data_IF_726667742153
#
_entry.id   IF_726667742153
#
_cell.length_a   1.000
_cell.length_b   1.000
_cell.length_c   1.000
_cell.angle_alpha   90.00
_cell.angle_beta   90.00
_cell.angle_gamma   90.00
#
_symmetry.space_group_name_H-M   'P 1'
#
loop_
_entity.id
_entity.type
_entity.pdbx_description
1 polymer ?
#
# COMPACT_ATOMS: atom_id res chain seq x y z
N UNK A 1 -12.88 -13.52 30.46
CA UNK A 1 -13.56 -14.95 30.45
C UNK A 1 -13.86 -15.79 29.56
N UNK A 2 -13.37 -16.90 28.80
CA UNK A 2 -14.16 -17.27 27.68
C UNK A 2 -12.94 -17.88 26.50
N UNK A 3 -12.28 -18.63 26.73
CA UNK A 3 -11.59 -19.18 26.36
C UNK A 3 -12.50 -20.01 24.84
N UNK A 4 -11.73 -19.87 23.58
CA UNK A 4 -12.42 -20.72 22.36
C UNK A 4 -11.18 -21.42 21.77
N UNK A 5 -11.13 -22.53 22.19
CA UNK A 5 -10.19 -23.77 21.21
C UNK A 5 -9.75 -23.68 20.46
N UNK A 6 -8.21 -23.94 20.32
CA UNK A 6 -7.95 -24.24 18.90
C UNK A 6 -8.49 -25.62 18.41
N UNK A 7 -9.21 -26.18 17.80
CA UNK A 7 -9.00 -27.67 17.01
C UNK A 7 -7.78 -27.77 16.17
N UNK A 8 -7.36 -28.77 16.77
CA UNK A 8 -6.03 -29.77 16.44
C UNK A 8 -6.68 -30.07 15.11
N UNK A 9 -6.32 -30.16 13.82
CA UNK A 9 -7.11 -31.24 12.77
C UNK A 9 -4.75 -32.01 12.49
N UNK A 10 -4.72 -33.32 13.22
CA UNK A 10 -4.03 -33.70 12.97
C UNK A 10 -4.26 -34.73 12.05
N UNK A 11 -4.37 -34.54 10.32
CA UNK A 11 -4.26 -35.63 10.02
C UNK A 11 -3.19 -36.48 9.75
N UNK A 12 -2.82 -37.30 10.22
CA UNK A 12 -2.00 -38.61 10.33
C UNK A 12 -2.09 -39.24 8.63
N UNK A 13 -1.39 -38.79 7.88
CA UNK A 13 -1.09 -39.37 6.44
C UNK A 13 -0.29 -40.91 6.80
N UNK A 14 -1.15 -41.80 7.07
CA UNK A 14 -0.07 -43.20 7.38
C UNK A 14 0.07 -43.84 5.73
N UNK A 15 1.44 -44.20 5.24
CA UNK A 15 2.48 -44.34 4.36
C UNK A 15 1.50 -45.23 3.39
N UNK A 16 1.85 -44.65 1.83
CA UNK A 16 1.69 -45.46 0.74
C UNK A 16 2.82 -44.97 0.02
N UNK A 17 3.93 -45.87 -0.41
CA UNK A 17 5.11 -45.04 -1.00
C UNK A 17 5.25 -44.36 -2.01
N UNK A 18 5.31 -43.44 -2.53
CA UNK A 18 6.01 -42.85 -3.51
C UNK A 18 7.04 -42.38 -2.99
N UNK A 19 8.51 -42.89 -3.28
CA UNK A 19 9.34 -41.66 -3.27
C UNK A 19 9.83 -40.56 -4.21
N UNK A 20 9.38 -39.42 -3.37
CA UNK A 20 9.26 -37.97 -3.91
C UNK A 20 11.12 -38.02 -3.88
N UNK A 21 11.91 -37.40 -4.69
CA UNK A 21 13.56 -37.40 -4.39
C UNK A 21 13.44 -35.94 -3.64
N UNK A 22 14.45 -36.16 -3.31
CA UNK A 22 15.12 -35.02 -2.25
C UNK A 22 15.12 -33.46 -2.78
N UNK A 23 14.75 -33.26 -4.05
CA UNK A 23 14.68 -31.77 -4.40
C UNK A 23 13.63 -30.64 -3.38
N UNK A 24 12.70 -31.12 -2.98
CA UNK A 24 11.54 -30.99 -2.69
C UNK A 24 11.93 -30.06 -0.65
N UNK A 25 12.47 -31.12 -0.31
CA UNK A 25 12.98 -31.23 0.82
C UNK A 25 14.25 -29.91 1.59
N UNK A 26 15.10 -29.78 0.38
CA UNK A 26 16.16 -28.77 0.27
C UNK A 26 15.49 -27.27 -0.04
N UNK A 27 14.18 -27.20 -1.24
CA UNK A 27 13.91 -25.44 -0.84
C UNK A 27 13.01 -25.32 -0.07
N UNK A 28 12.77 -26.04 0.93
CA UNK A 28 11.53 -25.69 2.56
C UNK A 28 13.13 -25.49 3.53
N UNK A 29 13.91 -26.21 3.31
CA UNK A 29 15.24 -25.66 4.39
C UNK A 29 15.90 -24.53 4.20
N UNK A 30 16.16 -24.28 2.80
CA UNK A 30 16.84 -22.90 2.37
C UNK A 30 15.18 -21.42 2.28
N UNK A 31 14.40 -21.99 2.27
CA UNK A 31 13.14 -20.79 2.03
C UNK A 31 12.77 -20.55 3.96
N UNK A 32 13.46 -21.21 5.01
CA UNK A 32 13.25 -21.38 6.20
C UNK A 32 14.42 -20.38 6.39
N UNK A 33 15.67 -21.14 5.86
CA UNK A 33 16.94 -20.17 6.88
C UNK A 33 16.73 -18.57 5.85
N UNK A 34 16.39 -18.39 4.90
CA UNK A 34 16.62 -17.16 4.41
C UNK A 34 15.33 -16.60 4.80
N UNK A 35 14.10 -16.79 5.03
CA UNK A 35 12.64 -16.53 6.07
C UNK A 35 13.56 -16.08 7.44
N UNK A 36 14.25 -16.74 7.96
CA UNK A 36 15.15 -16.33 9.59
C UNK A 36 16.18 -15.51 8.88
N UNK A 37 16.83 -15.22 8.03
CA UNK A 37 17.68 -13.53 7.78
C UNK A 37 17.02 -12.58 7.71
N UNK A 38 15.70 -12.40 6.86
CA UNK A 38 14.64 -11.36 6.92
C UNK A 38 14.36 -10.76 8.35
N UNK A 39 14.04 -12.03 9.13
CA UNK A 39 13.46 -11.63 10.66
C UNK A 39 14.79 -10.67 11.33
N UNK A 40 15.97 -11.12 11.32
CA UNK A 40 16.96 -10.23 11.78
C UNK A 40 17.66 -9.89 11.39
N UNK A 41 17.03 -9.51 9.57
CA UNK A 41 17.19 -7.76 9.41
C UNK A 41 16.29 -6.98 9.89
N UNK A 42 14.85 -7.66 9.77
CA UNK A 42 14.01 -7.01 10.48
C UNK A 42 14.33 -6.17 12.12
N UNK A 43 14.65 -6.98 12.84
CA UNK A 43 15.41 -6.82 14.21
C UNK A 43 16.25 -5.83 14.21
N UNK A 44 17.35 -5.51 13.45
CA UNK A 44 18.21 -4.53 13.16
C UNK A 44 17.72 -3.20 12.79
N UNK A 45 16.51 -3.43 11.81
CA UNK A 45 15.80 -2.20 11.55
C UNK A 45 14.85 -1.61 12.89
N UNK A 46 14.63 -2.48 13.42
CA UNK A 46 13.73 -1.86 14.41
C UNK A 46 14.56 -1.08 15.64
N UNK A 47 15.71 -2.02 15.82
CA UNK A 47 16.98 -1.66 16.99
C UNK A 47 17.60 0.28 16.25
N UNK A 48 17.50 0.46 15.09
CA UNK A 48 18.05 1.39 14.68
C UNK A 48 17.04 2.40 14.78
N UNK A 49 15.77 1.94 14.36
CA UNK A 49 15.27 2.91 15.21
C UNK A 49 14.46 3.64 16.35
N UNK A 50 15.37 2.59 17.28
CA UNK A 50 15.19 3.14 19.04
C UNK A 50 14.33 1.92 19.60
N UNK A 51 13.56 0.74 18.91
CA UNK A 51 12.77 0.56 19.57
C UNK A 51 12.96 -0.54 20.59
N UNK A 52 11.98 -1.20 21.24
CA UNK A 52 12.59 -2.54 21.83
C UNK A 52 11.74 -3.17 20.94
N UNK A 53 12.94 -4.43 20.99
CA UNK A 53 12.08 -5.45 19.85
C UNK A 53 11.03 -6.36 21.06
N UNK A 54 11.51 -6.33 21.70
CA UNK A 54 10.78 -7.31 22.75
C UNK A 54 9.21 -6.62 23.15
N UNK A 55 8.69 -5.53 22.79
CA UNK A 55 7.58 -4.66 23.16
C UNK A 55 5.90 -5.75 22.20
N UNK A 56 5.38 -6.24 23.27
CA UNK A 56 4.55 -6.83 22.62
C UNK A 56 3.86 -7.02 20.99
N UNK A 57 3.85 -5.97 21.16
CA UNK A 57 3.06 -5.67 19.38
C UNK A 57 4.34 -5.56 18.23
N UNK A 58 5.75 -5.69 18.87
CA UNK A 58 6.67 -5.67 17.45
C UNK A 58 7.51 -7.09 17.62
N UNK A 59 7.05 -8.18 18.83
CA UNK A 59 7.81 -8.97 18.79
C UNK A 59 7.59 -10.20 17.96
N UNK A 60 6.32 -10.07 16.80
CA UNK A 60 6.05 -11.14 15.89
C UNK A 60 6.05 -10.12 14.52
N UNK A 61 6.63 -8.80 14.37
CA UNK A 61 6.78 -7.79 13.40
C UNK A 61 7.94 -8.42 12.57
N UNK A 62 8.61 -8.77 13.39
CA UNK A 62 9.73 -9.77 12.20
C UNK A 62 9.49 -10.97 11.16
N UNK A 63 8.96 -11.74 11.65
CA UNK A 63 8.17 -13.18 10.99
C UNK A 63 7.36 -12.16 10.05
N UNK A 64 6.35 -11.26 10.39
CA UNK A 64 5.55 -10.63 9.65
C UNK A 64 6.00 -9.75 8.43
N UNK A 65 6.88 -9.26 8.92
CA UNK A 65 7.48 -8.48 7.48
C UNK A 65 8.22 -9.79 6.55
N UNK A 66 9.15 -10.65 6.76
CA UNK A 66 9.66 -11.23 6.17
C UNK A 66 8.71 -12.65 5.64
N UNK A 67 7.28 -13.02 5.78
CA UNK A 67 6.84 -13.59 5.67
C UNK A 67 5.22 -12.66 4.09
N UNK A 68 5.53 -11.48 4.23
CA UNK A 68 5.13 -10.58 3.69
C UNK A 68 5.77 -10.05 2.53
N UNK A 69 7.17 -10.17 2.19
CA UNK A 69 7.91 -10.00 1.56
C UNK A 69 7.58 -11.25 0.66
N UNK A 70 8.09 -12.11 1.25
CA UNK A 70 8.32 -13.36 0.51
C UNK A 70 6.86 -13.82 -0.12
N UNK A 71 5.85 -13.31 0.07
CA UNK A 71 4.73 -13.43 -0.77
C UNK A 71 4.51 -12.61 -1.67
N UNK A 72 4.42 -11.48 -1.18
CA UNK A 72 4.79 -10.36 -2.49
C UNK A 72 5.76 -10.39 -3.48
N UNK A 73 7.04 -11.13 -3.00
CA UNK A 73 7.90 -11.86 -4.00
C UNK A 73 7.94 -13.34 -4.56
N UNK A 74 6.81 -13.66 -4.52
CA UNK A 74 6.97 -15.38 -5.10
C UNK A 74 6.42 -15.10 -6.55
N UNK A 75 6.40 -14.04 -7.14
CA UNK A 75 6.70 -14.56 -8.64
C UNK A 75 8.12 -14.41 -9.57
N UNK A 76 8.71 -14.60 -8.70
CA UNK A 76 10.21 -14.85 -9.26
C UNK A 76 10.49 -16.46 -9.36
N UNK A 77 9.45 -17.35 -8.51
CA UNK A 77 9.62 -18.92 -7.99
C UNK A 77 8.41 -19.30 -9.66
N UNK A 78 7.92 -18.28 -10.03
CA UNK A 78 6.96 -19.09 -10.75
C UNK A 78 7.04 -19.01 -12.38
N UNK A 79 7.11 -20.18 -13.40
CA UNK A 79 6.87 -20.02 -14.44
C UNK A 79 5.75 -19.81 -15.17
N UNK A 80 5.89 -18.82 -16.32
CA UNK A 80 5.26 -18.19 -17.07
C UNK A 80 4.39 -19.54 -17.95
N UNK A 81 5.38 -20.43 -18.85
CA UNK A 81 5.50 -21.21 -19.52
C UNK A 81 4.07 -22.49 -18.64
N UNK A 82 4.24 -22.91 -17.60
CA UNK A 82 3.37 -23.57 -16.54
C UNK A 82 1.91 -22.94 -16.72
N UNK A 83 1.26 -22.01 -16.71
CA UNK A 83 0.33 -21.19 -16.70
C UNK A 83 -0.33 -21.32 -17.89
N UNK A 84 0.53 -20.82 -18.99
CA UNK A 84 -0.09 -20.67 -20.27
C UNK A 84 -0.78 -22.61 -20.69
N UNK A 85 0.70 -23.21 -20.42
CA UNK A 85 0.48 -24.38 -21.29
C UNK A 85 -1.05 -25.14 -20.85
N UNK A 86 -1.52 -25.70 -21.71
CA UNK A 86 -2.90 -26.15 -21.69
C UNK A 86 -4.08 -25.83 -21.36
N UNK A 87 -4.19 -24.56 -21.90
CA UNK A 87 -5.19 -23.06 -21.57
C UNK A 87 -5.78 -22.37 -22.81
N UNK A 88 -5.01 -23.00 -23.94
CA UNK A 88 -5.62 -23.10 -25.48
C UNK A 88 -6.85 -23.44 -25.92
N UNK A 89 -7.98 -22.79 -25.58
CA UNK A 89 -9.36 -23.57 -26.33
C UNK A 89 -9.81 -23.31 -27.79
N UNK A 90 -9.91 -23.97 -28.45
CA UNK A 90 -10.99 -23.77 -29.83
C UNK A 90 -11.69 -23.20 -29.81
N UNK A 91 -11.74 -21.90 -30.65
CA UNK A 91 -12.55 -20.75 -30.61
C UNK A 91 -12.96 -20.63 -32.12
N UNK A 92 -13.95 -21.20 -32.99
CA UNK A 92 -14.45 -21.05 -34.28
C UNK A 92 -14.22 -19.35 -34.81
N UNK A 93 -13.62 -18.96 -35.53
CA UNK A 93 -13.68 -17.50 -35.74
C UNK A 93 -14.59 -17.96 -36.98
N UNK A 94 -14.87 -16.42 -37.79
CA UNK A 94 -15.69 -16.35 -39.11
C UNK A 94 -14.54 -16.94 -39.92
N UNK A 95 -15.11 -18.36 -40.76
CA UNK A 95 -13.97 -18.42 -42.04
C UNK A 95 -13.87 -18.00 -42.99
N UNK A 96 -14.77 -16.85 -43.08
CA UNK A 96 -15.81 -16.39 -44.36
C UNK A 96 -14.65 -14.79 -44.00
N UNK A 97 -13.59 -14.18 -45.08
CA UNK A 97 -13.18 -12.83 -44.66
C UNK A 97 -13.45 -11.80 -44.22
N UNK A 98 -14.67 -11.36 -44.04
CA UNK A 98 -16.04 -10.09 -43.85
C UNK A 98 -15.98 -9.77 -42.43
N UNK A 99 -14.86 -9.26 -41.81
CA UNK A 99 -15.18 -8.50 -40.43
C UNK A 99 -14.24 -9.68 -39.46
N UNK A 100 -14.27 -8.59 -38.23
CA UNK A 100 -13.58 -9.23 -37.35
C UNK A 100 -14.53 -9.61 -35.94
N UNK A 101 -14.76 -10.98 -35.73
CA UNK A 101 -15.83 -11.32 -34.59
C UNK A 101 -15.32 -11.60 -33.55
N UNK A 102 -16.10 -11.57 -31.83
CA UNK A 102 -15.56 -11.91 -31.04
C UNK A 102 -15.21 -13.33 -31.19
N UNK A 103 -13.52 -13.95 -30.87
CA UNK A 103 -13.34 -15.57 -30.94
C UNK A 103 -12.04 -14.69 -31.76
N UNK A 104 -11.76 -15.80 -32.56
CA UNK A 104 -10.27 -15.63 -33.31
C UNK A 104 -10.43 -14.90 -34.83
N UNK A 105 -9.75 -13.81 -34.18
CA UNK A 105 -9.67 -12.23 -35.06
C UNK A 105 -10.26 -11.39 -34.38
N UNK A 106 -11.10 -11.67 -33.15
CA UNK A 106 -11.51 -10.22 -32.58
C UNK A 106 -10.68 -9.41 -31.38
N UNK A 107 -10.49 -7.93 -31.37
CA UNK A 107 -10.07 -7.93 -29.82
C UNK A 107 -11.15 -8.78 -28.72
N UNK A 108 -10.25 -9.01 -27.62
CA UNK A 108 -10.49 -10.16 -25.91
C UNK A 108 -10.12 -8.63 -24.97
N UNK A 109 -10.56 -8.45 -24.29
CA UNK A 109 -10.58 -7.38 -23.47
C UNK A 109 -10.69 -7.91 -21.81
N UNK A 110 -9.44 -8.24 -20.77
CA UNK A 110 -9.91 -8.21 -19.69
C UNK A 110 -9.09 -6.98 -18.65
N UNK A 111 -10.14 -6.51 -17.94
CA UNK A 111 -9.74 -5.77 -17.65
C UNK A 111 -10.20 -5.06 -15.85
N UNK A 112 -9.67 -4.27 -15.18
CA UNK A 112 -9.70 -4.25 -13.87
C UNK A 112 -9.62 -5.21 -12.86
N UNK A 113 -8.18 -5.79 -13.13
CA UNK A 113 -7.25 -6.63 -12.80
C UNK A 113 -6.51 -5.84 -11.77
N UNK A 114 -6.96 -6.03 -10.35
CA UNK A 114 -6.46 -5.43 -8.76
C UNK A 114 -5.62 -6.13 -8.42
N UNK A 115 -4.34 -5.63 -8.67
CA UNK A 115 -2.97 -6.38 -8.09
C UNK A 115 -1.88 -5.36 -7.59
N UNK A 116 -1.08 -6.05 -6.88
CA UNK A 116 0.08 -5.21 -6.09
C UNK A 116 1.58 -5.42 -6.77
N UNK A 117 2.59 -4.27 -6.31
CA UNK A 117 3.53 -4.68 -6.80
C UNK A 117 4.53 -3.92 -5.28
N UNK A 118 5.93 -4.61 -5.14
CA UNK A 118 6.90 -3.68 -4.63
C UNK A 118 7.89 -2.75 -5.69
N UNK A 119 7.68 -1.96 -5.10
CA UNK A 119 8.88 -0.60 -5.80
C UNK A 119 9.95 -0.85 -5.90
N UNK A 120 10.47 -1.37 -7.02
CA UNK A 120 11.95 -2.07 -6.47
C UNK A 120 12.89 -0.76 -6.06
N UNK A 121 12.41 0.53 -6.66
CA UNK A 121 13.40 2.09 -5.59
C UNK A 121 13.43 2.16 -4.22
N UNK A 122 12.47 1.66 -3.60
CA UNK A 122 11.68 1.89 -2.34
C UNK A 122 11.76 0.74 -1.16
N UNK A 123 10.69 -0.31 -1.72
CA UNK A 123 10.26 -1.74 -1.68
C UNK A 123 9.26 -1.30 -0.88
N UNK A 124 8.42 -0.44 -1.45
CA UNK A 124 7.26 -0.07 -0.19
C UNK A 124 6.11 -0.30 -1.51
N UNK A 125 5.32 -1.15 -0.79
CA UNK A 125 4.02 -1.80 -2.01
C UNK A 125 3.35 -0.65 -2.84
N UNK A 126 2.71 -0.69 -4.07
CA UNK A 126 2.19 0.15 -4.61
C UNK A 126 1.10 -0.27 -5.51
N UNK A 127 0.04 -0.14 -5.97
CA UNK A 127 -1.63 -0.39 -6.81
C UNK A 127 -0.88 -0.59 -8.20
N UNK A 128 -1.61 -2.05 -8.37
CA UNK A 128 -1.55 -1.81 -9.95
C UNK A 128 -2.80 -2.40 -9.98
N UNK A 129 -3.30 -1.39 -11.21
CA UNK A 129 -5.32 -1.46 -11.98
C UNK A 129 -4.51 -2.25 -13.74
N UNK A 130 -4.63 -2.95 -13.66
CA UNK A 130 -4.12 -4.05 -14.72
C UNK A 130 -5.23 -4.63 -16.12
N UNK A 131 -5.39 -4.13 -17.02
CA UNK A 131 -5.96 -4.00 -18.17
C UNK A 131 -5.30 -4.46 -19.44
N UNK A 132 -5.60 -5.93 -19.81
CA UNK A 132 -5.28 -6.61 -21.03
C UNK A 132 -6.27 -6.75 -21.92
N UNK A 133 -5.86 -6.23 -23.03
CA UNK A 133 -6.26 -6.38 -24.43
C UNK A 133 -5.27 -7.34 -25.59
N UNK A 134 -5.95 -8.18 -25.91
CA UNK A 134 -5.24 -9.29 -26.76
C UNK A 134 -6.17 -9.81 -28.33
N UNK A 135 -5.57 -10.03 -29.27
CA UNK A 135 -6.25 -10.31 -31.12
C UNK A 135 -6.04 -12.20 -30.67
N UNK A 136 -6.44 -12.60 -30.52
CA UNK A 136 -6.55 -13.91 -30.69
C UNK A 136 -5.66 -14.51 -32.10
N UNK A 137 -5.32 -15.65 -32.56
CA UNK A 137 -5.00 -15.87 -33.84
C UNK A 137 -5.01 -17.84 -33.90
N UNK A 138 -5.04 -18.22 -34.87
CA UNK A 138 -5.31 -19.64 -35.13
C UNK A 138 -6.29 -20.35 -34.76
N UNK A 139 -7.63 -19.83 -34.45
CA UNK A 139 -9.03 -20.38 -34.15
C UNK A 139 -8.91 -20.43 -32.62
N UNK A 140 -7.36 -19.86 -31.92
CA UNK A 140 -7.54 -20.47 -30.46
C UNK A 140 -8.04 -19.53 -29.47
N UNK A 141 -8.42 -19.26 -28.65
CA UNK A 141 -8.97 -17.95 -27.43
C UNK A 141 -7.95 -18.78 -25.93
N UNK A 142 -7.15 -17.91 -24.93
CA UNK A 142 -6.52 -18.18 -23.86
C UNK A 142 -7.86 -18.31 -22.77
N UNK A 143 -7.64 -18.99 -21.61
CA UNK A 143 -8.71 -18.66 -20.92
C UNK A 143 -8.64 -17.68 -20.03
N UNK A 144 -9.42 -16.91 -19.49
CA UNK A 144 -9.36 -15.39 -19.36
C UNK A 144 -8.81 -15.47 -17.67
N UNK A 145 -8.79 -16.64 -16.88
CA UNK A 145 -8.01 -16.62 -15.54
C UNK A 145 -6.94 -16.63 -15.83
N UNK A 146 -5.88 -16.71 -16.98
CA UNK A 146 -4.25 -16.94 -16.99
C UNK A 146 -4.03 -15.87 -17.25
N UNK A 147 -4.56 -14.75 -18.61
CA UNK A 147 -4.14 -13.43 -18.32
C UNK A 147 -3.64 -12.98 -17.07
N UNK A 148 -5.01 -13.06 -15.86
CA UNK A 148 -4.33 -12.64 -14.88
C UNK A 148 -3.68 -13.11 -13.82
N UNK A 149 -3.48 -14.50 -14.35
CA UNK A 149 -2.56 -15.30 -13.54
C UNK A 149 -0.91 -14.63 -13.75
N UNK A 150 -0.88 -14.39 -15.52
CA UNK A 150 0.42 -14.47 -15.69
C UNK A 150 1.07 -12.74 -15.39
N UNK A 151 -0.39 -11.85 -15.30
CA UNK A 151 0.03 -10.74 -14.82
C UNK A 151 0.60 -10.96 -13.20
N UNK A 152 0.00 -11.19 -12.21
CA UNK A 152 0.42 -11.77 -11.22
C UNK A 152 1.73 -11.76 -11.04
N UNK A 153 2.08 -13.28 -11.52
CA UNK A 153 3.69 -13.75 -11.55
C UNK A 153 4.89 -12.35 -11.67
N UNK A 154 4.69 -11.37 -12.57
CA UNK A 154 4.79 -10.25 -12.57
C UNK A 154 5.32 -9.24 -11.85
N UNK A 155 3.75 -9.08 -11.25
CA UNK A 155 3.52 -8.30 -10.19
C UNK A 155 3.78 -8.64 -8.81
N UNK A 156 3.90 -9.60 -8.61
CA UNK A 156 4.46 -10.90 -7.11
C UNK A 156 6.16 -10.29 -7.21
N UNK A 157 6.61 -9.67 -7.68
CA UNK A 157 7.79 -8.93 -7.80
C UNK A 157 8.39 -7.91 -7.47
N UNK A 158 9.81 -7.17 -7.20
CA UNK A 158 10.56 -5.92 -7.26
C UNK A 158 9.84 -5.20 -8.51
N UNK A 159 9.44 -3.95 -8.85
CA UNK A 159 9.27 -3.70 -9.99
C UNK A 159 9.07 -2.19 -10.07
N UNK A 160 9.36 -1.73 -11.42
CA UNK A 160 8.94 -0.30 -12.06
C UNK A 160 7.43 -0.45 -12.67
N UNK A 161 6.66 0.50 -13.12
CA UNK A 161 5.35 0.26 -13.22
C UNK A 161 5.18 -0.18 -15.30
N UNK A 162 6.90 0.52 -15.40
CA UNK A 162 6.72 0.62 -17.05
C UNK A 162 7.49 -1.02 -17.42
N UNK A 163 8.50 -1.31 -16.85
CA UNK A 163 8.91 -2.71 -17.12
C UNK A 163 8.34 -3.77 -16.67
N UNK A 164 7.09 -3.40 -15.22
CA UNK A 164 5.91 -4.52 -15.57
C UNK A 164 4.84 -4.96 -16.28
N UNK A 165 4.56 -3.95 -16.96
CA UNK A 165 3.76 -3.78 -18.49
C UNK A 165 4.25 -4.17 -19.32
N UNK A 166 5.93 -4.51 -19.60
CA UNK A 166 6.45 -4.60 -20.77
C UNK A 166 6.75 -6.49 -20.52
N UNK A 167 7.00 -6.81 -19.32
CA UNK A 167 6.97 -7.92 -19.11
C UNK A 167 5.86 -8.52 -18.90
N UNK A 168 4.28 -8.43 -19.06
CA UNK A 168 3.02 -9.10 -18.59
C UNK A 168 2.90 -9.20 -20.28
N UNK A 169 3.52 -8.25 -21.15
CA UNK A 169 3.13 -7.61 -22.29
C UNK A 169 3.75 -8.82 -23.23
N UNK A 170 5.14 -8.87 -23.25
CA UNK A 170 6.05 -9.71 -23.96
C UNK A 170 5.48 -11.62 -23.19
N UNK A 171 5.50 -11.59 -22.06
CA UNK A 171 5.04 -13.13 -21.37
C UNK A 171 4.06 -14.09 -22.20
N UNK A 172 2.78 -12.50 -22.51
CA UNK A 172 1.81 -13.35 -23.21
C UNK A 172 2.04 -13.52 -24.40
N UNK A 173 3.05 -12.56 -25.14
CA UNK A 173 2.78 -12.64 -26.60
C UNK A 173 3.40 -13.90 -26.66
N UNK A 174 4.68 -14.30 -25.98
CA UNK A 174 5.68 -15.70 -26.17
C UNK A 174 4.77 -16.45 -25.91
N UNK A 175 3.61 -16.63 -25.13
CA UNK A 175 3.34 -17.67 -24.20
C UNK A 175 2.02 -18.01 -24.98
N UNK A 176 1.35 -17.44 -25.42
CA UNK A 176 -0.36 -17.46 -26.17
C UNK A 176 0.30 -17.12 -27.76
N UNK A 177 1.16 -16.61 -28.20
CA UNK A 177 1.35 -16.25 -29.70
C UNK A 177 0.38 -15.35 -30.53
N UNK A 178 -0.51 -14.68 -29.71
CA UNK A 178 -1.45 -14.08 -30.06
C UNK A 178 -1.14 -13.06 -31.55
N UNK A 179 -1.98 -12.48 -32.22
CA UNK A 179 -1.43 -11.63 -33.44
C UNK A 179 -1.20 -10.33 -33.07
N UNK A 180 -1.66 -10.06 -31.60
CA UNK A 180 -0.39 -9.06 -31.13
C UNK A 180 -1.55 -8.83 -29.09
N UNK A 181 -1.45 -8.15 -28.42
CA UNK A 181 -1.07 -8.20 -27.08
C UNK A 181 -1.00 -6.24 -26.65
N UNK A 182 -2.28 -5.76 -25.63
CA UNK A 182 -1.85 -4.69 -25.58
C UNK A 182 -2.16 -4.86 -24.16
N UNK A 183 -1.50 -4.31 -23.08
CA UNK A 183 -1.52 -4.10 -21.03
C UNK A 183 -1.72 -2.64 -21.22
N UNK A 184 -2.09 -2.04 -20.67
CA UNK A 184 -2.53 -0.90 -19.78
C UNK A 184 -2.35 -0.87 -18.17
N UNK A 185 -1.22 -0.62 -17.46
CA UNK A 185 -1.41 0.01 -15.82
C UNK A 185 -1.81 1.15 -15.48
N UNK A 186 -2.51 1.19 -14.64
CA UNK A 186 -2.84 2.53 -13.50
C UNK A 186 -2.13 2.02 -12.51
N UNK A 187 -1.08 2.64 -11.81
CA UNK A 187 -0.10 2.34 -11.05
C UNK A 187 -0.85 3.92 -9.94
N UNK A 188 -0.44 3.19 -8.52
CA UNK A 188 -0.75 4.08 -7.77
C UNK A 188 -0.07 3.89 -6.69
N UNK A 189 1.33 4.81 -6.18
CA UNK A 189 2.16 4.85 -5.04
C UNK A 189 2.38 6.33 -4.14
N UNK A 190 2.29 5.55 -2.64
CA UNK A 190 1.93 6.54 -1.82
C UNK A 190 3.20 7.31 -1.69
N UNK A 191 2.65 9.01 -1.54
CA UNK A 191 3.41 9.42 -1.64
C UNK A 191 4.58 9.59 -0.07
N UNK A 192 4.96 10.24 0.05
CA UNK A 192 5.89 10.71 1.14
C UNK A 192 5.95 11.98 1.15
N UNK A 193 5.07 12.92 2.86
CA UNK A 193 5.56 13.96 3.01
C UNK A 193 6.87 13.89 3.56
N UNK A 194 7.71 15.31 3.35
CA UNK A 194 8.83 15.75 3.49
C UNK A 194 8.54 16.55 5.23
N UNK A 195 8.92 15.86 6.24
CA UNK A 195 8.46 16.53 7.41
C UNK A 195 8.50 17.83 7.32
N UNK A 196 9.25 18.85 6.12
CA UNK A 196 8.39 20.39 6.07
C UNK A 196 7.04 20.07 5.38
N UNK A 197 7.19 19.92 4.59
CA UNK A 197 5.85 19.58 3.36
C UNK A 197 5.00 18.91 4.28
N UNK A 198 5.10 18.58 5.51
CA UNK A 198 3.99 17.63 6.16
C UNK A 198 2.47 19.00 6.79
N UNK A 199 3.55 20.12 7.27
CA UNK A 199 2.89 20.96 7.78
C UNK A 199 2.64 22.09 7.17
N UNK A 200 2.49 22.14 5.76
CA UNK A 200 2.46 23.09 5.09
C UNK A 200 1.61 23.31 3.82
N UNK A 201 1.41 21.70 3.26
CA UNK A 201 0.68 21.64 1.84
C UNK A 201 -0.99 20.56 2.44
N UNK A 202 -2.09 21.77 2.20
CA UNK A 202 -3.63 21.41 2.44
C UNK A 202 -3.83 19.95 1.20
N UNK A 203 -2.77 20.46 -0.16
CA UNK A 203 -2.97 19.57 -1.27
C UNK A 203 -2.40 18.40 -1.58
N UNK A 204 -1.45 18.03 -0.19
CA UNK A 204 -1.17 16.42 -0.57
C UNK A 204 -1.97 15.52 -1.04
N UNK A 205 -2.08 15.07 -2.58
CA UNK A 205 -2.28 13.79 -2.88
C UNK A 205 -1.99 12.90 -2.32
N UNK A 206 -1.88 12.11 -1.52
CA UNK A 206 -1.47 11.03 -0.93
C UNK A 206 -1.26 9.81 -1.41
N UNK A 207 -0.94 9.89 -3.02
CA UNK A 207 -0.70 8.85 -3.90
C UNK A 207 -0.26 9.89 -5.44
N UNK A 208 1.19 9.03 -5.80
CA UNK A 208 1.34 9.37 -7.18
C UNK A 208 0.88 8.91 -7.81
N UNK A 209 -0.12 9.20 -9.21
CA UNK A 209 -0.59 7.91 -10.25
C UNK A 209 0.21 8.13 -11.36
N UNK A 210 0.47 6.94 -11.92
CA UNK A 210 1.37 7.00 -13.24
C UNK A 210 0.36 6.09 -13.82
N UNK A 211 -0.07 6.31 -15.50
CA UNK A 211 -0.49 5.30 -16.22
C UNK A 211 0.50 5.10 -17.22
N UNK A 212 0.81 3.62 -17.85
CA UNK A 212 1.93 3.09 -18.45
C UNK A 212 1.53 2.27 -19.32
N UNK A 213 1.74 1.66 -20.46
CA UNK A 213 1.29 0.42 -21.55
C UNK A 213 2.56 0.42 -22.56
N UNK A 214 2.24 -1.18 -22.79
CA UNK A 214 3.06 -1.77 -23.32
C UNK A 214 2.21 -2.56 -24.44
N UNK A 215 2.91 -2.90 -25.60
CA UNK A 215 2.56 -3.47 -26.48
C UNK A 215 2.66 -4.05 -27.72
N UNK A 216 2.47 -5.51 -28.08
CA UNK A 216 3.33 -6.07 -29.05
C UNK A 216 2.68 -6.42 -30.41
N UNK A 217 2.98 -7.11 -31.25
CA UNK A 217 2.41 -7.21 -32.60
C UNK A 217 1.49 -6.60 -33.06
N UNK A 218 0.18 -6.99 -33.37
CA UNK A 218 -0.81 -5.43 -34.12
C UNK A 218 -0.57 -4.32 -32.89
N UNK A 219 -0.25 -4.15 -31.92
CA UNK A 219 -0.11 -3.27 -30.82
C UNK A 219 1.11 -2.63 -30.86
N UNK A 220 2.01 -3.35 -31.58
CA UNK A 220 3.34 -2.31 -31.74
C UNK A 220 3.28 -0.60 -32.22
N UNK A 221 2.26 -0.52 -32.99
CA UNK A 221 2.18 1.03 -33.43
C UNK A 221 1.20 1.76 -32.38
N UNK A 222 1.65 2.60 -31.85
CA UNK A 222 0.58 2.97 -30.21
C UNK A 222 -0.64 3.78 -31.69
N UNK A 223 -0.62 4.10 -33.16
CA UNK A 223 -1.53 5.00 -33.63
C UNK A 223 -2.40 3.95 -34.36
N UNK A 224 -2.19 2.55 -34.07
CA UNK A 224 -3.65 1.13 -34.94
C UNK A 224 -4.64 1.33 -34.71
N UNK A 225 -5.07 1.41 -34.97
CA UNK A 225 -7.01 1.50 -35.17
C UNK A 225 -7.40 0.66 -33.69
N UNK A 226 -6.87 -0.45 -33.81
CA UNK A 226 -7.42 -1.60 -32.69
C UNK A 226 -6.75 -0.87 -31.29
N UNK A 227 -6.20 0.31 -31.19
CA UNK A 227 -5.75 0.57 -29.50
C UNK A 227 -7.04 1.44 -29.46
N UNK A 228 -7.37 2.67 -30.82
CA UNK A 228 -8.78 3.11 -30.58
C UNK A 228 -9.85 1.74 -29.79
N UNK A 229 -9.91 0.98 -30.48
CA UNK A 229 -11.25 0.08 -29.96
C UNK A 229 -10.92 -0.46 -28.51
N UNK A 230 -9.46 -0.96 -28.31
CA UNK A 230 -9.43 -0.43 -26.84
C UNK A 230 -9.74 0.07 -25.75
N UNK A 231 -9.34 1.66 -26.00
CA UNK A 231 -9.24 2.91 -25.54
C UNK A 231 -10.92 3.01 -25.58
N UNK A 232 -11.48 2.92 -25.89
CA UNK A 232 -12.51 2.97 -26.37
C UNK A 232 -13.43 1.77 -25.10
N UNK A 233 -13.38 0.73 -25.28
CA UNK A 233 -13.61 -0.09 -24.44
C UNK A 233 -13.45 0.37 -22.97
N UNK A 234 -12.57 0.62 -22.84
CA UNK A 234 -11.81 1.03 -21.21
C UNK A 234 -12.97 2.34 -20.69
N UNK A 235 -12.80 3.38 -21.17
CA UNK A 235 -13.68 4.57 -21.39
C UNK A 235 -15.03 4.27 -21.29
N UNK A 236 -16.01 3.00 -22.04
CA UNK A 236 -16.97 2.68 -21.78
C UNK A 236 -17.37 1.97 -20.18
N UNK A 237 -16.47 2.15 -19.61
CA UNK A 237 -16.67 1.69 -17.84
C UNK A 237 -16.04 2.69 -17.40
N UNK A 238 -15.60 4.03 -17.40
CA UNK A 238 -15.21 5.25 -16.75
C UNK A 238 -13.90 5.42 -16.39
N UNK A 239 -12.92 4.38 -17.44
CA UNK A 239 -11.57 4.10 -16.87
C UNK A 239 -11.02 5.64 -18.12
N UNK A 240 -10.24 6.42 -17.21
CA UNK A 240 -10.13 7.58 -17.94
C UNK A 240 -8.22 7.48 -18.03
N UNK A 241 -7.72 7.40 -19.17
CA UNK A 241 -6.76 6.77 -20.25
C UNK A 241 -5.89 8.03 -20.85
N UNK A 242 -6.57 9.17 -20.68
CA UNK A 242 -6.34 10.35 -21.73
C UNK A 242 -4.53 11.05 -21.00
N UNK A 243 -4.03 10.47 -19.99
CA UNK A 243 -2.60 10.32 -19.52
C UNK A 243 -1.67 9.74 -19.96
N UNK A 244 -1.32 8.62 -20.69
CA UNK A 244 -0.47 7.98 -20.94
C UNK A 244 1.11 8.93 -21.25
N UNK A 245 1.84 8.52 -20.15
CA UNK A 245 3.15 9.38 -20.64
C UNK A 245 3.45 8.59 -21.95
N UNK A 246 4.10 9.32 -22.52
CA UNK A 246 4.52 8.51 -23.88
C UNK A 246 6.28 7.74 -23.16
N UNK A 247 6.34 6.89 -24.17
CA UNK A 247 7.73 6.00 -23.96
C UNK A 247 8.75 6.59 -23.62
N UNK A 248 9.03 7.74 -24.29
CA UNK A 248 10.40 8.74 -24.10
C UNK A 248 10.72 9.49 -23.21
N UNK A 249 9.74 9.66 -22.18
CA UNK A 249 10.36 11.29 -21.42
C UNK A 249 11.17 10.53 -20.70
N UNK A 250 12.01 10.96 -20.47
CA UNK A 250 13.15 10.12 -19.94
C UNK A 250 13.62 11.39 -18.31
N UNK A 251 12.96 11.31 -17.70
CA UNK A 251 13.03 12.84 -16.93
C UNK A 251 12.31 12.62 -15.38
N UNK A 252 11.27 12.01 -15.23
CA UNK A 252 10.69 11.55 -14.45
C UNK A 252 10.37 10.46 -13.29
N UNK A 253 11.59 10.38 -12.64
CA UNK A 253 10.86 9.34 -11.24
C UNK A 253 9.75 9.05 -11.03
N UNK A 254 8.71 8.04 -10.97
CA UNK A 254 7.71 7.88 -10.72
C UNK A 254 7.65 7.55 -9.07
N UNK A 255 8.93 7.27 -8.55
CA UNK A 255 8.72 7.18 -7.03
C UNK A 255 9.11 7.83 -6.17
N UNK A 256 8.27 8.56 -5.08
CA UNK A 256 8.38 10.00 -4.95
C UNK A 256 10.16 9.50 -4.07
N UNK A 257 10.14 8.47 -3.69
CA UNK A 257 11.95 8.46 -2.78
C UNK A 257 12.51 8.80 -3.41
N UNK A 258 12.69 9.29 -4.33
CA UNK A 258 13.79 9.64 -5.19
C UNK A 258 13.89 11.13 -4.71
N UNK A 259 12.80 11.76 -4.73
CA UNK A 259 13.23 13.07 -4.14
C UNK A 259 13.24 13.52 -2.49
N UNK A 260 14.05 12.47 -1.92
CA UNK A 260 14.47 12.28 -0.46
C UNK A 260 15.81 12.97 -0.74
N UNK A 261 16.68 13.66 -1.58
CA UNK A 261 17.99 14.45 -1.53
C UNK A 261 19.12 14.53 -0.33
N UNK A 262 17.87 15.28 0.42
CA UNK A 262 18.47 16.13 1.41
C UNK A 262 17.85 15.52 3.63
N UNK A 263 18.70 13.95 3.61
CA UNK A 263 18.51 13.69 5.52
C UNK A 263 19.87 13.21 5.39
N UNK A 264 20.39 13.60 6.70
CA UNK A 264 21.81 13.24 7.34
C UNK A 264 22.04 11.49 7.00
N UNK A 265 23.38 11.32 7.68
CA UNK A 265 23.89 9.66 7.28
C UNK A 265 23.47 8.92 7.24
N UNK A 266 22.54 8.63 6.77
CA UNK A 266 21.70 7.09 7.13
C UNK A 266 22.87 5.76 7.96
N UNK A 267 22.10 5.30 8.59
CA UNK A 267 22.50 3.75 9.98
C UNK A 267 23.05 3.26 9.02
N UNK A 268 25.03 2.63 8.80
CA UNK A 268 25.44 2.07 7.79
C UNK A 268 24.66 0.49 8.16
N UNK A 269 24.31 -0.06 9.45
CA UNK A 269 23.98 -1.23 9.56
C UNK A 269 21.91 -2.09 9.43
N UNK A 270 21.87 -0.32 9.33
CA UNK A 270 20.45 -0.57 9.03
C UNK A 270 20.14 -0.95 7.39
N UNK A 271 21.05 -0.25 6.73
CA UNK A 271 21.60 -0.14 5.13
C UNK A 271 21.73 -2.17 4.42
N UNK A 272 22.49 -1.95 5.61
CA UNK A 272 23.36 -3.46 5.49
C UNK A 272 22.02 -4.71 5.55
N UNK A 273 21.75 -4.50 6.62
CA UNK A 273 20.24 -5.05 6.66
C UNK A 273 19.44 -5.13 5.63
N UNK A 274 18.78 -4.02 4.76
CA UNK A 274 17.85 -3.91 4.13
C UNK A 274 18.88 -4.54 2.63
N UNK A 275 19.91 -4.64 2.57
CA UNK A 275 20.70 -5.31 1.47
C UNK A 275 20.40 -6.93 1.75
N UNK A 276 20.78 -7.11 3.08
CA UNK A 276 20.57 -8.58 3.55
C UNK A 276 19.24 -8.98 2.66
N UNK A 277 18.14 -8.60 3.20
CA UNK A 277 16.58 -8.44 2.94
C UNK A 277 16.43 -9.01 1.44
N UNK A 278 17.27 -8.31 0.32
CA UNK A 278 16.99 -8.32 -1.11
C UNK A 278 17.95 -9.69 -1.49
N UNK A 279 18.80 -9.79 -1.01
CA UNK A 279 19.87 -10.95 -1.13
C UNK A 279 18.95 -11.94 -0.71
N UNK A 280 18.29 -12.62 0.80
CA UNK A 280 17.10 -13.02 1.19
C UNK A 280 15.92 -13.63 0.25
N UNK A 281 15.58 -12.47 -0.91
CA UNK A 281 14.67 -12.77 -1.49
C UNK A 281 15.49 -13.30 -2.77
N UNK A 282 16.43 -12.94 -2.87
CA UNK A 282 17.05 -14.15 -4.34
C UNK A 282 17.58 -12.94 -5.28
N UNK A 283 17.61 -11.43 -5.30
CA UNK A 283 17.84 -10.20 -5.75
C UNK A 283 18.97 -9.56 -5.15
N UNK A 284 20.06 -9.37 -6.14
CA UNK A 284 21.14 -8.78 -6.58
C UNK A 284 21.20 -7.10 -5.54
N UNK A 285 21.56 -6.65 -4.80
CA UNK A 285 21.39 -5.18 -4.56
C UNK A 285 22.20 -4.03 -5.36
N UNK A 286 23.13 -4.60 -6.27
CA UNK A 286 23.94 -4.36 -7.14
C UNK A 286 23.20 -3.98 -8.58
N UNK A 287 22.49 -5.08 -8.44
CA UNK A 287 21.62 -4.31 -9.86
C UNK A 287 21.12 -3.01 -10.34
N UNK A 288 21.22 -2.81 -11.14
CA UNK A 288 20.94 -1.04 -11.76
C UNK A 288 20.28 -0.42 -10.76
N UNK A 289 18.50 -1.23 -11.16
CA UNK A 289 17.24 -0.53 -10.65
C UNK A 289 17.48 -0.69 -9.08
N UNK A 290 18.34 -1.85 -8.43
CA UNK A 290 18.27 -1.68 -6.95
C UNK A 290 19.44 -0.95 -6.40
N UNK A 291 19.55 0.11 -7.02
CA UNK A 291 21.39 1.04 -6.62
C UNK A 291 20.55 2.19 -5.66
N UNK A 292 20.58 1.99 -4.70
CA UNK A 292 20.65 3.28 -3.67
C UNK A 292 19.15 2.53 -2.78
N UNK A 293 18.45 2.00 -3.31
CA UNK A 293 17.48 1.23 -2.80
C UNK A 293 17.05 1.01 -1.66
N UNK A 294 18.43 0.22 -0.57
CA UNK A 294 18.60 -0.06 0.82
C UNK A 294 18.68 1.39 1.32
N UNK A 295 19.24 2.30 0.70
CA UNK A 295 19.37 3.67 1.41
C UNK A 295 18.19 4.47 1.24
N UNK A 296 17.43 4.63 0.23
CA UNK A 296 16.13 5.02 -0.07
C UNK A 296 15.15 4.63 1.20
N UNK A 297 14.91 3.56 1.37
CA UNK A 297 14.33 2.54 2.31
C UNK A 297 14.25 2.59 3.71
N UNK A 298 15.90 2.97 4.31
CA UNK A 298 16.20 3.13 5.06
C UNK A 298 16.07 4.68 5.83
N UNK A 299 16.22 5.63 4.75
CA UNK A 299 15.91 7.22 4.95
C UNK A 299 14.39 7.13 5.55
N UNK A 300 13.80 6.50 4.21
CA UNK A 300 12.39 6.70 4.44
C UNK A 300 11.99 6.26 5.69
N UNK A 301 12.34 5.07 6.42
CA UNK A 301 11.95 4.66 7.83
C UNK A 301 12.37 5.78 8.83
N UNK A 302 13.37 6.19 8.68
CA UNK A 302 14.27 7.05 9.87
C UNK A 302 13.38 8.23 9.79
N UNK A 303 11.98 8.44 8.56
CA UNK A 303 11.34 9.77 8.34
C UNK A 303 10.23 10.07 9.64
N UNK A 304 9.86 9.14 10.09
CA UNK A 304 9.28 8.89 11.60
C UNK A 304 10.27 9.22 12.95
N UNK A 305 11.05 8.93 13.19
CA UNK A 305 11.68 9.42 14.00
C UNK A 305 12.12 10.86 14.42
N UNK A 306 12.63 11.49 13.88
CA UNK A 306 12.78 13.02 13.87
C UNK A 306 11.41 13.67 14.15
N UNK A 307 10.67 13.66 15.26
CA UNK A 307 9.59 14.54 15.63
C UNK A 307 10.27 14.83 17.22
N UNK A 308 11.36 15.84 17.37
CA UNK A 308 11.60 16.73 18.30
C UNK A 308 10.77 18.09 18.20
N UNK A 309 9.21 17.72 19.06
CA UNK A 309 8.50 18.21 19.27
C UNK A 309 8.46 18.92 20.51
N UNK A 310 9.43 18.62 21.29
CA UNK A 310 9.57 18.74 22.56
C UNK A 310 10.33 20.48 22.11
N UNK A 311 10.81 21.37 21.26
CA UNK A 311 10.80 22.94 20.63
C UNK A 311 9.37 23.09 20.77
N UNK A 312 8.27 22.97 20.22
CA UNK A 312 6.87 23.43 19.93
C UNK A 312 5.99 23.10 20.93
N UNK A 313 5.86 22.46 21.57
CA UNK A 313 5.18 22.00 22.83
C UNK A 313 5.47 23.33 24.03
N UNK A 314 6.44 23.49 24.44
CA UNK A 314 7.20 23.90 25.12
C UNK A 314 7.12 26.08 24.62
N UNK A 315 6.79 25.82 23.11
CA UNK A 315 6.41 27.36 22.77
C UNK A 315 5.34 27.67 22.90
N UNK A 316 4.21 27.14 23.45
CA UNK A 316 2.71 27.06 23.77
C UNK A 316 2.95 27.42 24.99
N UNK A 317 3.65 27.97 25.62
CA UNK A 317 3.45 28.25 27.04
C UNK A 317 1.79 27.73 27.99
N UNK A 318 2.32 26.83 28.55
CA UNK A 318 0.89 26.34 29.39
C UNK A 318 0.18 27.58 29.80
N UNK A 319 -0.92 28.14 29.06
CA UNK A 319 -1.82 29.43 29.51
C UNK A 319 -2.86 27.90 29.89
N UNK A 320 -2.75 27.66 31.50
CA UNK A 320 -3.17 27.29 32.70
C UNK A 320 -4.94 27.97 32.17
N UNK A 321 -5.76 27.63 31.21
CA UNK A 321 -6.81 28.70 31.16
C UNK A 321 -8.04 28.10 32.43
N UNK A 322 -7.66 29.81 32.81
CA UNK A 322 -8.56 30.12 34.27
C UNK A 322 -10.13 29.96 34.00
N UNK A 323 -10.27 28.86 34.58
CA UNK A 323 -11.84 28.65 34.83
C UNK A 323 -12.65 29.71 34.87
N UNK A 324 -13.27 30.42 34.27
CA UNK A 324 -14.08 31.58 34.28
C UNK A 324 -15.75 31.03 34.25
N UNK A 325 -16.12 30.84 35.58
CA UNK A 325 -17.71 30.21 35.58
C UNK A 325 -18.86 31.11 34.56
N UNK A 326 -18.83 30.99 33.38
CA UNK A 326 -19.69 31.31 33.23
C UNK A 326 -21.26 30.53 33.03
N UNK A 327 -22.34 30.69 33.09
CA UNK A 327 -23.75 29.90 32.73
C UNK A 327 -24.04 30.02 31.46
N UNK A 328 -23.21 29.34 30.46
CA UNK A 328 -23.99 29.82 29.07
C UNK A 328 -23.80 28.00 28.79
N UNK A 329 -24.22 28.22 27.37
CA UNK A 329 -24.94 26.93 26.63
C UNK A 329 -23.69 26.40 25.97
N UNK A 330 -23.89 24.72 26.65
CA UNK A 330 -22.41 24.30 26.22
C UNK A 330 -22.92 23.60 24.81
N UNK A 331 -21.49 24.32 24.20
CA UNK A 331 -21.68 23.65 22.40
C UNK A 331 -20.38 22.67 22.37
N UNK A 332 -20.76 21.94 21.07
CA UNK A 332 -20.19 20.85 20.84
C UNK A 332 -19.24 21.33 19.59
N UNK A 333 -17.85 21.55 19.98
CA UNK A 333 -16.87 22.32 19.10
C UNK A 333 -15.97 21.17 17.88
N UNK A 334 -15.61 21.15 16.96
CA UNK A 334 -14.96 19.93 15.98
C UNK A 334 -14.13 20.67 15.26
N UNK A 335 -12.94 19.86 15.59
CA UNK A 335 -11.75 20.09 14.46
C UNK A 335 -11.85 18.77 13.86
N UNK A 336 -12.03 18.98 11.90
CA UNK A 336 -12.28 17.89 11.86
C UNK A 336 -11.59 17.45 10.24
N UNK A 337 -10.57 16.78 9.54
CA UNK A 337 -9.69 16.20 8.43
C UNK A 337 -8.44 16.70 9.17
N UNK A 338 -7.96 16.36 10.09
CA UNK A 338 -6.88 16.73 10.35
C UNK A 338 -6.17 15.60 9.66
N UNK A 339 -5.02 15.77 9.10
CA UNK A 339 -4.23 14.72 8.18
C UNK A 339 -3.12 13.79 9.12
N UNK A 340 -2.71 12.74 8.82
CA UNK A 340 -1.70 12.31 10.04
C UNK A 340 -0.81 10.75 8.75
N UNK A 341 -0.12 10.65 9.34
CA UNK A 341 0.71 9.90 8.61
C UNK A 341 1.51 9.10 9.73
N UNK A 342 1.61 7.63 9.44
CA UNK A 342 2.04 6.38 10.22
C UNK A 342 2.79 5.86 10.08
N UNK A 343 3.82 5.01 10.62
CA UNK A 343 4.01 3.74 10.14
C UNK A 343 3.38 2.42 11.36
N UNK A 344 3.12 1.70 10.29
CA UNK A 344 2.23 0.05 10.77
C UNK A 344 3.32 -0.70 11.88
N UNK A 345 3.29 -0.61 12.96
CA UNK A 345 4.15 -1.38 13.90
C UNK A 345 4.46 -2.95 13.71
N UNK A 346 3.08 -3.20 13.08
CA UNK A 346 3.27 -4.36 12.34
C UNK A 346 3.87 -5.21 11.29
N UNK A 347 4.17 -4.28 10.44
CA UNK A 347 4.81 -4.51 9.22
C UNK A 347 5.49 -3.14 8.81
N UNK A 348 6.08 -2.26 9.35
CA UNK A 348 7.21 -0.61 8.89
C UNK A 348 6.59 -0.66 7.42
N UNK A 349 5.50 -0.64 7.33
CA UNK A 349 4.40 -0.06 6.52
C UNK A 349 4.04 1.15 6.59
N UNK A 350 3.58 2.22 5.50
CA UNK A 350 3.04 3.11 5.76
C UNK A 350 1.53 3.29 6.27
N UNK A 351 0.70 3.58 6.58
CA UNK A 351 -1.22 4.48 6.82
C UNK A 351 -0.34 5.60 7.12
N UNK A 352 -2.02 6.14 6.53
CA UNK A 352 -2.09 7.78 6.76
C UNK A 352 -3.88 7.56 6.73
N UNK A 353 -4.32 8.78 7.28
CA UNK A 353 -5.86 9.32 6.98
C UNK A 353 -5.98 10.49 7.64
N UNK A 354 -6.89 10.75 8.11
CA UNK A 354 -7.46 11.91 8.98
C UNK A 354 -8.20 11.46 10.26
N UNK A 355 -7.82 12.77 11.16
CA UNK A 355 -8.18 12.56 12.77
C UNK A 355 -9.48 13.76 12.73
N UNK A 356 -10.70 13.21 13.55
CA UNK A 356 -11.80 14.01 13.58
C UNK A 356 -11.61 14.37 15.17
N UNK A 357 -11.13 15.87 15.86
CA UNK A 357 -11.71 15.82 17.15
C UNK A 357 -12.79 16.64 17.57
N UNK A 358 -13.84 16.14 18.43
CA UNK A 358 -15.08 16.68 19.19
C UNK A 358 -14.57 17.27 20.57
N UNK A 359 -14.86 18.22 20.77
CA UNK A 359 -14.74 18.56 22.58
C UNK A 359 -15.81 19.61 22.77
N UNK A 360 -16.13 18.69 24.15
CA UNK A 360 -17.16 20.08 25.10
C UNK A 360 -16.74 21.16 25.73
N UNK A 361 -16.69 22.36 25.55
CA UNK A 361 -15.97 23.56 26.22
C UNK A 361 -17.10 24.62 26.76
N UNK A 362 -17.26 24.73 28.17
CA UNK A 362 -17.85 26.20 28.90
C UNK A 362 -17.62 27.03 27.58
N UNK A 363 -18.70 28.33 27.33
CA UNK A 363 -18.26 29.83 27.17
C UNK A 363 -17.50 30.55 28.13
N UNK A 364 -16.39 31.05 27.24
CA UNK A 364 -15.14 31.97 27.71
C UNK A 364 -13.92 31.09 27.55
N UNK A 365 -13.56 29.94 27.84
CA UNK A 365 -12.40 29.45 27.03
C UNK A 365 -12.40 29.57 25.57
N UNK A 366 -11.23 30.49 25.79
CA UNK A 366 -10.90 30.62 23.93
C UNK A 366 -10.65 29.48 23.43
N UNK A 367 -11.40 29.05 22.17
CA UNK A 367 -11.21 27.98 21.38
C UNK A 367 -9.72 27.35 21.06
N UNK A 368 -9.22 26.57 21.22
CA UNK A 368 -7.34 26.19 21.03
C UNK A 368 -7.42 26.00 19.30
N UNK A 369 -6.52 26.96 19.16
CA UNK A 369 -6.30 26.92 17.71
C UNK A 369 -6.13 25.70 17.08
N UNK A 370 -6.61 25.21 15.89
CA UNK A 370 -6.23 24.11 15.06
C UNK A 370 -5.18 23.53 14.93
N UNK A 371 -4.21 24.45 15.08
CA UNK A 371 -2.75 24.64 15.00
C UNK A 371 -2.01 23.46 16.30
N UNK A 372 -2.39 23.56 17.54
CA UNK A 372 -2.42 23.23 18.34
C UNK A 372 -2.69 21.71 18.18
N UNK A 373 -4.13 21.15 17.61
CA UNK A 373 -4.37 19.57 17.95
C UNK A 373 -3.95 19.39 16.38
N UNK A 374 -3.87 20.12 15.46
CA UNK A 374 -2.97 19.46 14.41
C UNK A 374 -1.47 18.80 14.67
N UNK A 375 -0.90 19.94 15.64
CA UNK A 375 0.65 19.12 16.09
C UNK A 375 1.03 18.03 17.05
N UNK A 376 -0.83 18.03 17.85
CA UNK A 376 -1.05 17.06 18.67
C UNK A 376 -1.11 15.77 17.64
N UNK A 377 -1.82 15.65 16.75
CA UNK A 377 -2.07 14.71 15.49
C UNK A 377 -1.14 14.07 15.04
N UNK A 378 0.05 15.37 14.69
CA UNK A 378 1.44 15.03 14.11
C UNK A 378 2.34 13.89 15.21
N UNK A 379 2.42 14.61 16.28
CA UNK A 379 3.59 14.14 17.53
C UNK A 379 3.03 12.49 17.50
N UNK A 380 1.96 12.13 17.61
CA UNK A 380 1.12 10.59 17.61
C UNK A 380 1.01 10.08 16.70
N UNK A 381 1.24 10.56 15.25
CA UNK A 381 1.44 10.20 14.26
C UNK A 381 2.38 9.59 13.46
N UNK A 382 4.02 10.54 13.57
CA UNK A 382 4.54 9.83 13.42
C UNK A 382 5.89 9.29 13.81
N UNK A 383 4.80 7.91 14.37
CA UNK A 383 5.82 6.96 14.96
C UNK A 383 5.32 5.40 14.49
N UNK A 384 6.06 4.42 14.82
CA UNK A 384 5.52 2.71 14.72
C UNK A 384 3.97 2.74 15.74
N UNK A 385 3.16 2.66 14.93
CA UNK A 385 2.07 2.58 15.75
C UNK A 385 1.03 1.71 15.53
N UNK A 386 -0.04 1.40 16.16
CA UNK A 386 -1.09 0.99 15.51
C UNK A 386 -2.57 1.78 15.97
N UNK A 387 -3.48 1.61 15.35
CA UNK A 387 -4.09 2.56 14.63
C UNK A 387 -5.37 2.75 16.34
N UNK A 388 -5.44 2.37 17.16
CA UNK A 388 -6.26 2.43 18.51
C UNK A 388 -5.60 3.03 19.31
N UNK A 389 -3.97 2.81 19.30
CA UNK A 389 -3.50 3.38 20.10
C UNK A 389 -3.19 4.72 19.91
N UNK A 390 -2.67 5.27 18.66
CA UNK A 390 -2.83 6.34 18.28
C UNK A 390 -4.23 7.39 18.49
N UNK A 391 -5.15 6.72 18.36
CA UNK A 391 -6.49 7.49 18.34
C UNK A 391 -6.70 7.57 19.66
N UNK A 392 -6.76 6.50 20.79
CA UNK A 392 -7.08 6.60 22.24
C UNK A 392 -5.32 8.20 22.61
N UNK A 393 -4.38 7.60 22.40
CA UNK A 393 -3.53 8.76 23.12
C UNK A 393 -3.04 10.22 22.43
N UNK A 394 -4.25 10.38 21.27
CA UNK A 394 -4.64 11.93 20.91
C UNK A 394 -6.21 12.10 21.99
N UNK A 395 -6.63 11.25 22.03
CA UNK A 395 -7.85 12.05 22.60
C UNK A 395 -7.43 11.84 24.24
N UNK A 396 -6.71 11.04 25.02
CA UNK A 396 -6.26 11.63 26.23
C UNK A 396 -5.15 12.94 26.31
N UNK A 397 -4.30 13.39 25.33
CA UNK A 397 -3.21 13.91 25.45
C UNK A 397 -4.19 15.62 24.81
N UNK A 398 -5.35 15.65 24.16
CA UNK A 398 -6.24 16.46 24.04
C UNK A 398 -7.08 16.55 25.03
N UNK A 399 -7.64 15.67 25.77
CA UNK A 399 -9.00 15.75 26.58
C UNK A 399 -7.50 16.60 28.15
N UNK A 400 -6.29 16.35 28.00
CA UNK A 400 -5.75 16.97 29.14
C UNK A 400 -5.58 18.28 29.14
N UNK A 401 -5.66 18.76 27.40
CA UNK A 401 -5.62 20.21 27.37
C UNK A 401 -7.14 20.75 27.85
N UNK A 402 -7.97 20.80 27.07
CA UNK A 402 -9.35 21.01 26.38
C UNK A 402 -10.37 20.69 27.57
N UNK A 403 -10.21 20.23 29.20
CA UNK A 403 -10.76 20.01 30.10
C UNK A 403 -11.59 18.84 30.60
N UNK A 404 -11.28 17.67 29.67
CA UNK A 404 -12.28 16.20 29.93
C UNK A 404 -13.15 15.52 28.82
N UNK A 405 -13.59 16.82 28.08
CA UNK A 405 -14.86 15.62 27.42
C UNK A 405 -14.18 15.96 25.58
N UNK A 406 -13.45 14.76 25.40
CA UNK A 406 -13.34 15.08 24.09
C UNK A 406 -13.83 13.27 23.59
N UNK A 407 -13.78 13.55 21.93
CA UNK A 407 -14.10 12.57 21.27
C UNK A 407 -13.48 12.94 19.92
N UNK A 408 -12.51 11.36 19.67
CA UNK A 408 -11.30 11.04 18.67
C UNK A 408 -11.61 10.71 17.89
N UNK A 409 -11.92 10.77 16.27
CA UNK A 409 -12.79 9.22 15.56
C UNK A 409 -11.37 9.58 14.34
N UNK A 410 -10.27 8.32 14.40
CA UNK A 410 -9.84 8.08 13.51
C UNK A 410 -10.01 7.08 12.08
N UNK A 411 -10.24 8.01 11.17
CA UNK A 411 -10.06 6.87 9.60
C UNK A 411 -8.31 6.96 9.13
N UNK A 412 -8.05 5.76 8.76
CA UNK A 412 -7.07 5.44 8.10
C UNK A 412 -7.17 4.32 6.67
N UNK A 413 -6.44 4.69 5.80
CA UNK A 413 -5.85 3.61 4.73
C UNK A 413 -4.71 2.95 4.88
N UNK A 414 -4.63 1.39 5.30
CA UNK A 414 -3.04 1.02 5.70
C UNK A 414 -2.87 0.31 4.31
N UNK A 415 -1.70 0.46 4.02
CA UNK A 415 -0.52 -0.41 3.08
C UNK A 415 -0.46 -1.71 2.94
N UNK A 416 -0.19 -2.04 4.56
CA UNK A 416 0.04 -3.24 5.03
C UNK A 416 -0.88 -4.21 4.68
N UNK A 417 -2.52 -3.95 4.15
CA UNK A 417 -3.29 -4.71 3.87
C UNK A 417 -3.35 -4.70 1.92
N UNK A 418 -2.54 -4.56 1.62
CA UNK A 418 -2.33 -3.98 0.07
C UNK A 418 -1.21 -5.63 -0.18
N UNK A 419 -0.30 -5.49 0.63
CA UNK A 419 0.65 -6.42 0.56
C UNK A 419 0.55 -8.15 1.16
N UNK A 420 -0.84 -7.95 2.02
CA UNK A 420 -1.10 -9.32 2.73
C UNK A 420 -2.50 -9.67 3.12
N UNK A 421 -2.85 -10.82 2.90
CA UNK A 421 -4.17 -11.48 3.10
C UNK A 421 -4.98 -11.58 2.05
N UNK A 422 -6.26 -10.71 2.05
CA UNK A 422 -6.93 -10.56 0.68
C UNK A 422 -6.67 -9.62 -0.15
N UNK A 423 -5.73 -8.81 -0.31
CA UNK A 423 -4.88 -7.73 -0.82
C UNK A 423 -6.02 -6.66 -1.10
N UNK A 424 -6.34 -6.50 -0.45
CA UNK A 424 -7.65 -5.13 -0.70
C UNK A 424 -7.32 -3.72 -0.85
N UNK A 425 -7.36 -3.00 -1.45
CA UNK A 425 -6.73 -1.66 -2.26
C UNK A 425 -7.95 -0.66 -1.16
N UNK A 426 -7.69 0.03 -0.93
CA UNK A 426 -8.32 1.53 -0.51
C UNK A 426 -9.64 0.39 0.93
N UNK A 427 -8.97 -0.32 1.57
CA UNK A 427 -9.37 -0.71 3.13
C UNK A 427 -9.21 0.18 3.62
N UNK A 428 -10.24 1.00 4.13
CA UNK A 428 -10.30 2.13 5.33
C UNK A 428 -10.87 1.31 6.28
N UNK A 429 -10.43 2.12 7.50
CA UNK A 429 -10.85 1.52 9.44
C UNK A 429 -10.78 2.69 9.77
N UNK A 430 -11.92 2.17 10.57
CA UNK A 430 -12.33 3.73 11.53
C UNK A 430 -12.04 3.54 13.14
N UNK A 431 -11.49 3.66 13.90
CA UNK A 431 -11.49 3.89 15.48
C UNK A 431 -11.88 5.20 15.91
N UNK A 432 -12.65 4.50 17.06
CA UNK A 432 -13.10 5.76 18.03
C UNK A 432 -12.49 5.89 19.62
N UNK A 433 -12.00 7.19 20.18
CA UNK A 433 -11.85 7.06 21.90
C UNK A 433 -13.28 7.96 22.72
N UNK A 434 -13.79 7.80 22.95
CA UNK A 434 -14.50 8.62 23.98
C UNK A 434 -14.05 9.15 25.40
N UNK A 435 -13.84 10.40 26.05
CA UNK A 435 -13.51 10.31 26.79
C UNK A 435 -14.40 11.90 27.61
N UNK A 436 -14.27 11.77 28.87
CA UNK A 436 -15.13 12.58 29.67
C UNK A 436 -16.82 12.29 29.46
N UNK A 437 -17.76 13.10 29.09
CA UNK A 437 -18.96 13.08 28.62
C UNK A 437 -19.30 12.47 27.61
N UNK A 438 -18.56 12.36 26.65
CA UNK A 438 -18.89 11.50 25.44
C UNK A 438 -18.78 9.95 25.60
N UNK A 439 -18.13 9.77 26.46
CA UNK A 439 -18.65 8.21 27.35
C UNK A 439 -19.87 8.12 27.63
N UNK A 440 -20.74 9.25 28.52
CA UNK A 440 -22.21 8.78 28.75
C UNK A 440 -23.31 9.15 28.12
N UNK A 441 -23.16 10.12 27.12
CA UNK A 441 -23.83 10.95 26.51
C UNK A 441 -23.93 10.24 25.13
N UNK A 442 -25.09 9.69 24.59
CA UNK A 442 -24.93 8.47 23.16
C UNK A 442 -25.61 10.07 22.40
N UNK A 443 -26.39 11.22 22.66
CA UNK A 443 -26.88 12.13 21.77
C UNK A 443 -25.76 13.36 21.53
N UNK A 444 -24.32 13.54 22.09
CA UNK A 444 -23.63 14.56 22.12
C UNK A 444 -22.66 13.62 21.14
N UNK A 445 -22.46 12.13 21.31
CA UNK A 445 -21.56 11.06 20.78
C UNK A 445 -22.18 11.28 18.83
N UNK A 446 -23.26 11.02 19.09
CA UNK A 446 -24.42 11.60 17.69
C UNK A 446 -24.26 12.41 16.73
N UNK A 447 -24.24 13.45 17.47
CA UNK A 447 -24.35 15.15 17.04
C UNK A 447 -22.95 15.18 16.35
N UNK A 448 -21.54 14.52 17.34
CA UNK A 448 -20.29 14.80 16.53
C UNK A 448 -20.34 13.40 15.56
N UNK A 449 -20.58 12.83 15.01
CA UNK A 449 -20.55 11.59 14.13
C UNK A 449 -21.02 11.96 12.82
N UNK A 450 -22.54 12.77 13.30
CA UNK A 450 -22.99 13.65 11.91
C UNK A 450 -22.59 14.56 11.38
N UNK A 451 -21.53 15.30 12.31
CA UNK A 451 -20.47 16.36 11.41
C UNK A 451 -19.78 16.18 10.78
N UNK A 452 -18.71 15.31 10.74
CA UNK A 452 -17.90 14.51 9.83
C UNK A 452 -18.28 14.06 8.41
N UNK A 453 -17.58 14.48 7.53
CA UNK A 453 -17.62 14.69 6.41
C UNK A 453 -18.11 13.48 5.79
N UNK A 454 -19.06 12.97 4.59
CA UNK A 454 -18.86 11.82 3.93
C UNK A 454 -17.71 12.56 3.17
N UNK A 455 -16.51 10.79 3.69
CA UNK A 455 -15.32 10.47 2.46
C UNK A 455 -15.82 10.41 1.15
N UNK A 456 -16.87 10.14 0.67
CA UNK A 456 -17.10 9.55 -0.67
C UNK A 456 -17.36 11.16 -1.71
N UNK A 457 -17.20 12.39 -1.18
CA UNK A 457 -17.43 13.44 -1.87
C UNK A 457 -16.12 13.76 -2.26
N UNK A 458 -14.99 13.54 -1.84
CA UNK A 458 -13.82 14.20 -1.98
C UNK A 458 -12.61 13.55 -2.87
N UNK A 459 -12.99 12.05 -3.45
CA UNK A 459 -11.82 11.53 -4.03
C UNK A 459 -11.84 12.16 -5.61
#
# INVERSE_FOLDING_TARGET
MGALDEGHFNVELKGNGVKLGGCIELGFEEERETTVAIEDAVKVLLQGLGEDINREGLRKTPLRVAKALREGTRGYRQKVTDIVQGALFPESGLESGIGHAGGAGGLVVVRDLDLFSYCESCLLPFQVKCHIGYVPSGQRVVGLSKLSRVADVFSKRLQDPQRLADEVSSALQDGIKPTGVAVILQCSHIHFPNFESAFLDSNHRGWVKVIVCSGSGVFENDKADIWGDFLSLLRFRGINVEKIHPRDSDDKCWCPSQAISKMGAANSGMIAAVASILRSLGEDPLRNELLGTPTRFVKWLMNFKNCNLEMKLNGFGLCRLDAVRSNGNEEIHSELNLPFWSQCEHHLLPFQGFVHIGYISTEGVNPIGKTLLQSIVHFHGFKLQVQERLTRQIAETASSLLGGDVMVVVEANHTCMISRGIEKFGSNTATVAVLGRFSTDPVARAKFLESIPNSATAG
#
